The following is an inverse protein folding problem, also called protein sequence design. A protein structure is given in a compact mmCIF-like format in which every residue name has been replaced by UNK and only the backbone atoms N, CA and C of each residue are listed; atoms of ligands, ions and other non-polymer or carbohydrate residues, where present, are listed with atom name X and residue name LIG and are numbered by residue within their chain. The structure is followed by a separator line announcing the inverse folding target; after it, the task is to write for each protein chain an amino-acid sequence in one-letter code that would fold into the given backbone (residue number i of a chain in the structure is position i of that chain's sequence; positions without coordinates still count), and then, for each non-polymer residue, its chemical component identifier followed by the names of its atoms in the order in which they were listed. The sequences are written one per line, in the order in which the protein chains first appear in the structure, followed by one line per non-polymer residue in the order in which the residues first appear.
data_IF_903690019043
#
_entry.id   IF_903690019043
#
_cell.length_a   1.000
_cell.length_b   1.000
_cell.length_c   1.000
_cell.angle_alpha   90.00
_cell.angle_beta   90.00
_cell.angle_gamma   90.00
#
_symmetry.space_group_name_H-M   'P 1'
#
loop_
_entity.id
_entity.type
_entity.pdbx_description
1 polymer ?
#
# COMPACT_ATOMS: atom_id res chain seq x y z
N UNK A 1 28.45 10.62 3.46
CA UNK A 1 27.31 11.00 3.78
C UNK A 1 26.52 11.34 2.77
N UNK A 2 25.64 10.43 2.66
CA UNK A 2 24.47 10.36 1.31
C UNK A 2 23.30 11.32 1.53
N UNK A 3 23.42 12.26 0.94
CA UNK A 3 22.62 13.51 0.92
C UNK A 3 21.35 13.11 -0.06
N UNK A 4 20.31 13.01 0.81
CA UNK A 4 18.95 13.08 -0.05
C UNK A 4 18.57 13.60 -1.06
N UNK A 5 18.23 13.59 -2.02
CA UNK A 5 17.46 14.27 -3.12
C UNK A 5 16.01 13.41 -3.45
N UNK A 6 15.11 13.97 -4.31
CA UNK A 6 13.55 13.97 -4.60
C UNK A 6 14.18 12.72 -6.21
N UNK A 7 15.41 13.42 -7.12
CA UNK A 7 15.74 12.37 -7.74
C UNK A 7 16.46 11.72 -7.64
N UNK A 8 17.22 11.62 -6.53
CA UNK A 8 17.79 9.83 -6.32
C UNK A 8 16.94 9.05 -6.04
N UNK A 9 15.80 9.69 -4.32
CA UNK A 9 14.86 8.49 -4.70
C UNK A 9 14.11 7.93 -5.28
N UNK A 10 13.34 8.98 -6.24
CA UNK A 10 12.70 8.51 -7.86
C UNK A 10 13.83 7.24 -8.47
N UNK A 11 15.05 7.64 -8.63
CA UNK A 11 15.73 6.80 -9.40
C UNK A 11 15.79 5.43 -8.68
N UNK A 12 16.05 5.11 -7.33
CA UNK A 12 16.16 4.01 -6.52
C UNK A 12 14.76 3.65 -6.53
N UNK A 13 13.35 4.20 -6.91
CA UNK A 13 12.29 3.36 -6.85
C UNK A 13 12.13 2.54 -8.07
N UNK A 14 12.35 3.38 -8.90
CA UNK A 14 12.44 2.66 -10.73
C UNK A 14 13.17 1.84 -10.48
N UNK A 15 13.91 1.13 -9.68
CA UNK A 15 15.58 -0.43 -9.57
C UNK A 15 14.63 -1.45 -8.40
N UNK A 16 13.45 -0.56 -7.51
CA UNK A 16 12.92 -1.15 -6.85
C UNK A 16 12.59 -3.05 -6.72
N UNK A 17 12.70 -3.79 -6.22
CA UNK A 17 12.41 -5.44 -6.41
C UNK A 17 11.38 -5.68 -5.17
N UNK A 18 10.90 -6.62 -5.27
CA UNK A 18 10.41 -7.21 -4.27
C UNK A 18 10.87 -8.33 -3.35
N UNK A 19 12.48 -8.21 -4.15
CA UNK A 19 13.20 -8.79 -3.39
C UNK A 19 13.35 -8.23 -1.64
N UNK A 20 13.93 -9.03 -0.83
CA UNK A 20 14.09 -8.59 0.61
C UNK A 20 15.22 -7.87 0.71
N UNK A 21 16.39 -8.02 -0.39
CA UNK A 21 17.62 -7.57 -0.47
C UNK A 21 16.99 -5.90 -0.71
N UNK A 22 16.78 -6.03 -2.24
CA UNK A 22 16.08 -4.47 -2.74
C UNK A 22 15.56 -3.60 -1.40
N UNK A 23 14.59 -4.37 -0.92
CA UNK A 23 13.59 -3.38 -0.02
C UNK A 23 14.35 -2.91 1.19
N UNK A 24 15.34 -3.66 1.62
CA UNK A 24 15.82 -3.64 2.75
C UNK A 24 17.40 -2.95 2.58
N UNK A 25 17.65 -2.74 1.26
CA UNK A 25 18.73 -1.43 1.23
C UNK A 25 18.02 0.06 0.87
N UNK A 26 17.24 -0.16 0.38
CA UNK A 26 16.41 1.25 0.73
C UNK A 26 15.49 1.65 1.53
N UNK A 27 14.81 0.86 2.24
CA UNK A 27 14.66 1.02 3.44
C UNK A 27 15.71 2.04 4.32
N UNK A 28 16.63 1.20 4.38
CA UNK A 28 17.24 1.61 5.27
C UNK A 28 18.50 3.09 4.83
N UNK A 29 18.36 3.31 4.06
CA UNK A 29 18.90 4.72 3.28
C UNK A 29 17.29 5.64 3.52
N UNK A 30 16.45 5.25 3.48
CA UNK A 30 15.53 6.44 3.66
C UNK A 30 15.41 6.68 5.45
N UNK A 31 15.70 5.91 6.11
CA UNK A 31 15.84 5.74 7.29
C UNK A 31 17.10 6.49 7.99
N UNK A 32 17.82 6.76 6.95
CA UNK A 32 18.81 7.69 7.17
C UNK A 32 18.79 9.54 6.63
N UNK A 33 17.64 9.28 6.10
CA UNK A 33 17.48 10.69 5.44
C UNK A 33 15.75 11.01 6.01
N UNK A 34 15.62 10.61 7.37
CA UNK A 34 14.38 10.91 7.89
C UNK A 34 13.77 11.95 8.00
N UNK A 35 14.69 13.20 8.18
CA UNK A 35 13.96 14.24 7.94
C UNK A 35 13.34 15.04 7.22
N UNK A 36 13.39 13.78 5.96
CA UNK A 36 12.39 14.19 4.65
C UNK A 36 11.64 13.25 4.83
N UNK A 37 10.48 13.08 6.14
CA UNK A 37 10.33 11.63 5.84
C UNK A 37 8.76 11.96 5.36
N UNK A 38 8.20 13.05 5.47
CA UNK A 38 6.38 13.96 5.09
C UNK A 38 6.69 13.49 3.37
N UNK A 39 8.14 14.37 2.75
CA UNK A 39 8.42 14.01 1.45
C UNK A 39 8.22 12.91 0.29
N UNK A 40 9.06 11.88 1.61
CA UNK A 40 9.38 10.11 1.34
C UNK A 40 7.83 9.98 1.00
N UNK A 41 7.15 9.99 1.99
CA UNK A 41 6.05 9.02 1.93
C UNK A 41 4.82 9.75 1.14
N UNK A 42 4.68 11.11 0.85
CA UNK A 42 4.06 11.66 -0.94
C UNK A 42 4.97 11.02 -1.71
N UNK A 43 5.92 10.96 -2.38
CA UNK A 43 6.57 9.94 -3.48
C UNK A 43 5.98 9.09 -3.51
N UNK A 44 6.45 8.11 -2.13
CA UNK A 44 6.11 6.73 -1.99
C UNK A 44 4.77 6.70 -2.42
N UNK A 45 3.63 7.28 -1.95
CA UNK A 45 2.34 7.53 -2.91
C UNK A 45 1.68 7.59 -3.88
N UNK A 46 2.37 8.57 -4.37
CA UNK A 46 2.20 9.11 -5.77
C UNK A 46 2.92 7.42 -7.41
N UNK A 47 3.95 7.44 -6.43
CA UNK A 47 4.70 6.10 -7.37
C UNK A 47 3.72 4.78 -6.57
N UNK A 48 2.67 4.80 -5.93
CA UNK A 48 1.93 3.56 -5.57
C UNK A 48 0.98 4.03 -6.53
N UNK A 49 0.04 4.96 -6.90
CA UNK A 49 -0.71 5.42 -7.81
C UNK A 49 -0.29 5.10 -9.28
N UNK A 50 1.26 5.19 -9.68
CA UNK A 50 1.37 5.17 -11.00
C UNK A 50 1.73 4.05 -11.48
N UNK A 51 2.10 3.16 -10.44
CA UNK A 51 3.05 1.57 -10.84
C UNK A 51 2.26 0.79 -11.45
N UNK A 52 2.65 0.08 -12.24
CA UNK A 52 1.99 -1.57 -12.82
C UNK A 52 1.55 -2.56 -11.30
N UNK A 53 0.65 -3.04 -11.88
CA UNK A 53 0.31 -4.20 -10.23
C UNK A 53 1.74 -4.96 -9.85
N UNK A 54 2.43 -5.37 -10.76
CA UNK A 54 3.44 -5.76 -10.86
C UNK A 54 4.29 -5.57 -9.30
N UNK A 55 4.78 -3.65 -9.57
CA UNK A 55 5.33 -2.96 -8.32
C UNK A 55 4.84 -2.93 -7.23
N UNK A 56 3.62 -2.92 -7.53
CA UNK A 56 2.85 -2.42 -5.94
C UNK A 56 3.14 -2.95 -5.16
N UNK A 57 3.29 -4.49 -5.03
CA UNK A 57 4.08 -5.33 -4.00
C UNK A 57 5.39 -4.95 -3.16
N UNK A 58 6.31 -4.20 -3.79
CA UNK A 58 7.37 -4.25 -3.79
C UNK A 58 7.81 -2.83 -3.17
N UNK A 59 6.47 -1.78 -3.50
CA UNK A 59 6.37 -0.82 -3.11
C UNK A 59 5.40 -0.89 -1.52
N UNK A 60 4.66 -1.98 -1.12
CA UNK A 60 3.88 -1.57 -0.05
C UNK A 60 5.17 -2.64 0.94
N UNK A 61 5.76 -3.45 0.38
CA UNK A 61 6.71 -4.13 1.25
C UNK A 61 7.78 -3.45 1.88
N UNK A 62 8.27 -1.87 1.10
CA UNK A 62 8.87 -0.97 1.60
C UNK A 62 8.91 0.29 2.33
N UNK A 63 7.29 0.25 2.42
CA UNK A 63 6.42 0.89 3.36
C UNK A 63 6.42 0.15 4.76
N UNK A 64 6.17 -1.52 5.01
CA UNK A 64 6.28 -2.32 5.75
C UNK A 64 7.79 -2.33 6.49
N UNK A 65 8.78 -2.56 5.63
CA UNK A 65 10.14 -2.23 6.33
C UNK A 65 10.16 -1.14 6.86
N UNK A 66 10.41 -0.01 6.17
CA UNK A 66 10.34 1.09 7.42
C UNK A 66 9.44 1.37 8.37
N UNK A 67 8.05 1.38 8.55
CA UNK A 67 7.36 0.77 9.26
C UNK A 67 7.65 -0.31 10.46
N UNK A 68 8.01 -0.99 10.39
CA UNK A 68 8.75 -1.82 11.23
C UNK A 68 9.51 -1.73 12.07
N UNK A 69 10.45 -0.71 11.07
CA UNK A 69 11.98 -0.39 11.95
C UNK A 69 11.49 1.20 12.54
N UNK A 70 10.94 1.80 12.04
CA UNK A 70 10.50 2.87 12.80
C UNK A 70 9.82 2.96 13.90
N UNK A 71 8.76 2.12 14.07
CA UNK A 71 8.21 2.22 15.11
C UNK A 71 8.67 1.72 16.28
N UNK A 72 9.96 1.28 16.76
CA UNK A 72 10.89 0.84 17.93
C UNK A 72 12.01 1.79 17.87
N UNK A 73 12.27 3.05 17.28
CA UNK A 73 13.01 4.53 17.35
C UNK A 73 12.50 5.62 16.80
N UNK A 74 11.86 5.88 16.22
CA UNK A 74 11.57 6.81 15.73
C UNK A 74 9.92 6.82 15.13
N UNK A 75 8.94 7.71 15.74
CA UNK A 75 7.48 7.04 15.01
C UNK A 75 6.95 7.94 13.78
N UNK A 76 8.16 9.37 13.58
CA UNK A 76 7.55 9.95 12.16
C UNK A 76 6.85 9.60 10.84
N UNK A 77 7.77 8.72 10.11
CA UNK A 77 7.48 7.53 9.27
C UNK A 77 5.90 7.41 9.85
N UNK A 78 5.96 6.59 10.82
CA UNK A 78 4.13 6.09 10.95
C UNK A 78 3.50 6.98 10.88
N UNK A 79 3.47 8.14 11.72
CA UNK A 79 2.32 9.33 11.74
C UNK A 79 2.17 9.98 9.93
N UNK A 80 3.16 9.76 9.40
CA UNK A 80 2.73 10.36 7.79
C UNK A 80 1.80 9.16 7.54
N UNK A 81 2.35 7.68 7.41
CA UNK A 81 1.86 6.53 6.79
C UNK A 81 0.11 6.85 7.25
N UNK A 82 -0.21 7.06 8.24
CA UNK A 82 -1.07 6.89 8.73
C UNK A 82 -2.50 7.41 8.18
N UNK A 83 -2.01 8.71 7.51
CA UNK A 83 -3.83 9.23 6.84
C UNK A 83 -3.46 8.84 5.41
N UNK A 84 -2.32 8.46 4.90
CA UNK A 84 -2.64 7.76 3.39
C UNK A 84 -2.86 6.38 3.35
N UNK A 85 -2.67 5.48 4.07
CA UNK A 85 -2.43 4.10 4.10
C UNK A 85 -4.06 3.33 3.28
N UNK A 86 -5.29 4.04 4.29
CA UNK A 86 -6.48 3.81 3.85
C UNK A 86 -6.56 3.68 2.21
N UNK A 87 -6.19 4.96 1.92
CA UNK A 87 -6.42 5.48 -0.12
C UNK A 87 -5.26 4.22 -0.44
N UNK A 88 -4.49 4.09 0.18
CA UNK A 88 -3.11 3.48 -0.91
C UNK A 88 -3.29 1.48 -0.80
N UNK A 89 -3.53 1.33 0.51
CA UNK A 89 -4.14 -0.19 0.66
C UNK A 89 -5.41 -0.43 -0.04
N UNK A 90 -6.46 0.56 -0.15
CA UNK A 90 -7.44 0.14 -1.51
C UNK A 90 -7.20 0.26 -2.56
N UNK A 91 -6.67 1.00 -3.17
CA UNK A 91 -6.03 1.85 -4.13
C UNK A 91 -5.38 -0.04 -5.38
N UNK A 92 -4.27 -0.10 -3.86
CA UNK A 92 -3.67 -1.39 -4.65
C UNK A 92 -4.27 -2.84 -4.78
N UNK A 93 -5.53 -2.87 -3.68
CA UNK A 93 -6.25 -3.74 -3.64
C UNK A 93 -7.32 -3.98 -4.53
N UNK A 94 -7.81 -2.74 -5.63
CA UNK A 94 -8.76 -2.82 -6.14
C UNK A 94 -8.44 -2.96 -7.88
N UNK A 95 -7.09 -3.06 -7.81
CA UNK A 95 -6.26 -3.09 -8.84
C UNK A 95 -5.53 -4.35 -8.85
N UNK A 96 -5.33 -5.11 -7.91
CA UNK A 96 -4.99 -6.03 -7.67
C UNK A 96 -5.32 -7.47 -8.29
N UNK A 97 -4.73 -8.87 -8.49
CA UNK A 97 -5.48 -10.13 -8.92
C UNK A 97 -5.67 -10.57 -7.76
N UNK A 98 -6.41 -11.91 -7.71
CA UNK A 98 -6.94 -12.69 -6.52
C UNK A 98 -5.40 -13.42 -5.44
N UNK A 99 -3.98 -13.45 -6.26
CA UNK A 99 -3.08 -13.19 -5.22
C UNK A 99 -2.15 -12.20 -4.57
N UNK A 100 -2.26 -11.32 -5.17
CA UNK A 100 -1.42 -9.93 -4.94
C UNK A 100 -2.67 -9.65 -3.61
N UNK A 101 -4.42 -9.48 -3.54
CA UNK A 101 -5.14 -9.56 -2.92
C UNK A 101 -4.44 -10.56 -1.22
N UNK A 102 -4.57 -11.94 -1.32
CA UNK A 102 -4.08 -12.64 -0.50
C UNK A 102 -2.83 -11.72 0.36
N UNK A 103 -1.92 -11.44 -0.99
CA UNK A 103 -0.50 -11.30 0.22
C UNK A 103 -0.60 -9.58 0.83
N UNK A 104 -2.05 -8.79 0.54
CA UNK A 104 -2.45 -7.97 1.51
C UNK A 104 -3.42 -8.13 2.65
N UNK A 105 -3.77 -9.10 2.21
CA UNK A 105 -5.15 -9.37 3.81
C UNK A 105 -4.07 -10.11 4.58
N UNK A 106 -2.51 -11.00 4.29
CA UNK A 106 -1.54 -11.36 4.83
C UNK A 106 -0.66 -10.39 5.63
N UNK A 107 -0.22 -9.02 4.78
CA UNK A 107 0.02 -8.37 5.21
C UNK A 107 -0.48 -7.54 6.45
N UNK A 108 -1.65 -6.64 6.10
CA UNK A 108 -2.97 -6.43 7.34
C UNK A 108 -2.31 -7.16 8.82
N UNK A 109 -2.74 -8.79 8.08
CA UNK A 109 -2.70 -9.89 9.63
C UNK A 109 -1.51 -9.24 11.00
N UNK A 110 -0.01 -8.92 9.74
CA UNK A 110 0.84 -9.17 10.67
C UNK A 110 0.95 -7.43 11.28
N UNK A 111 0.58 -6.58 10.64
CA UNK A 111 0.74 -5.06 11.11
C UNK A 111 -0.77 -5.55 11.95
N UNK A 112 -1.36 -6.43 12.69
CA UNK A 112 -2.70 -6.26 13.48
C UNK A 112 -1.68 -6.93 14.46
N UNK A 113 -1.08 -8.38 14.53
CA UNK A 113 -0.56 -8.86 15.43
C UNK A 113 0.93 -8.27 15.79
N UNK A 114 1.39 -7.30 14.87
CA UNK A 114 2.92 -6.68 15.64
C UNK A 114 2.37 -5.30 16.22
N UNK A 115 1.38 -4.84 16.01
CA UNK A 115 0.84 -3.94 16.68
C UNK A 115 1.83 -2.99 15.87
N UNK A 116 1.58 -2.77 14.29
CA UNK A 116 2.94 -1.57 13.41
C UNK A 116 2.13 -0.11 13.41
N UNK A 117 0.70 -0.34 13.16
CA UNK A 117 -0.40 0.84 13.16
C UNK A 117 -1.53 0.85 14.42
N UNK A 118 -2.12 1.74 14.67
CA UNK A 118 -3.20 1.59 15.58
C UNK A 118 -4.21 0.96 14.76
N UNK A 119 -4.90 0.23 15.98
CA UNK A 119 -6.07 -0.66 15.49
C UNK A 119 -7.33 0.14 14.91
N UNK A 120 -7.28 1.21 15.29
CA UNK A 120 -8.51 2.10 14.11
C UNK A 120 -8.40 2.29 13.05
N UNK A 121 -7.07 2.93 12.59
CA UNK A 121 -6.60 2.51 10.98
C UNK A 121 -6.87 1.47 10.24
N UNK A 122 -6.13 0.32 11.25
CA UNK A 122 -6.16 -1.16 10.52
C UNK A 122 -7.91 -1.57 10.25
N UNK A 123 -8.87 -1.48 11.22
CA UNK A 123 -10.11 -1.30 11.15
C UNK A 123 -10.74 -0.84 10.18
N UNK A 124 -10.34 0.60 9.91
CA UNK A 124 -10.64 1.55 8.67
C UNK A 124 -11.08 0.78 7.24
N UNK A 125 -9.00 0.05 7.37
CA UNK A 125 -8.51 -0.41 5.98
C UNK A 125 -9.88 -1.80 5.83
N UNK A 126 -9.87 -2.62 6.71
CA UNK A 126 -10.58 -3.45 6.75
C UNK A 126 -12.01 -3.32 6.28
N UNK A 127 -12.65 -2.10 6.97
CA UNK A 127 -13.82 -2.25 6.11
C UNK A 127 -14.20 -1.51 4.85
N UNK A 128 -12.95 -0.89 4.18
CA UNK A 128 -13.10 0.10 3.59
C UNK A 128 -12.86 -1.88 1.91
N UNK A 129 -12.29 -2.49 2.67
CA UNK A 129 -11.91 -3.93 1.75
C UNK A 129 -13.31 -4.45 1.57
N UNK A 130 -13.59 -4.54 2.75
CA UNK A 130 -15.07 -5.50 2.72
C UNK A 130 -16.69 -4.79 1.77
N UNK A 131 -16.12 -3.66 2.06
CA UNK A 131 -16.98 -2.52 1.43
C UNK A 131 -17.41 -2.88 -0.25
N UNK A 132 -16.17 -2.77 -0.58
CA UNK A 132 -15.98 -2.94 -1.89
C UNK A 132 -16.28 -4.32 -2.50
N UNK A 133 -15.54 -5.42 -1.81
CA UNK A 133 -15.94 -6.81 -1.92
C UNK A 133 -17.67 -7.03 -2.19
N UNK A 134 -18.51 -6.74 -2.03
CA UNK A 134 -19.97 -6.71 -2.01
C UNK A 134 -20.19 -5.93 -3.10
N UNK A 135 -19.19 -4.73 -3.43
CA UNK A 135 -19.74 -4.13 -5.26
C UNK A 135 -19.26 -5.07 -5.83
N UNK A 136 -18.46 -5.44 -5.76
CA UNK A 136 -17.69 -6.44 -7.01
C UNK A 136 -18.43 -7.47 -7.42
N UNK A 137 -19.16 -8.30 -6.46
CA UNK A 137 -19.91 -9.50 -6.07
C UNK A 137 -21.45 -9.63 -6.83
N UNK A 138 -21.77 -8.16 -7.07
CA UNK A 138 -23.33 -7.63 -7.43
C UNK A 138 -23.32 -7.09 -8.54
N UNK A 139 -22.36 -6.89 -9.67
CA UNK A 139 -22.45 -6.63 -11.19
C UNK A 139 -22.56 -8.02 -12.10
N UNK A 140 -23.01 -8.72 -11.81
CA UNK A 140 -23.41 -9.69 -12.48
C UNK A 140 -25.12 -10.80 -12.42
N UNK A 141 -26.42 -9.14 -12.24
CA UNK A 141 -27.47 -9.30 -12.81
C UNK A 141 -28.01 -8.44 -13.68
N UNK A 142 -27.75 -8.40 -15.09
CA UNK A 142 -28.51 -7.58 -15.86
C UNK A 142 -29.86 -8.07 -16.10
N UNK A 143 -30.67 -7.14 -15.86
CA UNK A 143 -32.23 -7.73 -16.27
C UNK A 143 -32.28 -8.34 -17.50
N UNK A 144 -32.93 -9.66 -17.60
CA UNK A 144 -33.57 -9.68 -18.58
C UNK A 144 -34.60 -8.68 -19.32
N UNK A 145 -34.47 -8.52 -20.28
CA UNK A 145 -35.07 -7.86 -21.28
C UNK A 145 -36.40 -8.89 -21.46
N UNK A 146 -37.57 -9.16 -20.93
CA UNK A 146 -38.66 -9.53 -21.45
C UNK A 146 -39.18 -8.57 -22.42
N UNK A 147 -38.98 -9.18 -23.93
CA UNK A 147 -39.72 -8.67 -24.62
C UNK A 147 -40.83 -9.93 -24.84
N UNK A 148 -41.96 -9.30 -24.47
CA UNK A 148 -43.15 -9.05 -24.34
C UNK A 148 -43.71 -8.71 -25.94
N UNK A 149 -43.52 -9.96 -26.88
CA UNK A 149 -43.86 -9.59 -28.16
C UNK A 149 -45.24 -9.67 -28.14
N UNK A 150 -46.33 -9.01 -28.49
CA UNK A 150 -47.46 -8.85 -28.40
C UNK A 150 -47.93 -9.73 -29.95
N UNK A 151 -48.83 -10.82 -30.03
CA UNK A 151 -49.81 -11.17 -31.03
C UNK A 151 -50.56 -12.12 -30.30
#
# INVERSE_FOLDING_TARGET
MNEYSKEKFLQKLRTLTDTQQSVSMLSRWLLTCRENHSEIVEIWWAEVQKAHVSKKMALLNLCNDISQISRRKNDEYIKDFIPILPEAISHVYRHANSSIQRKILRLLSIWEERQVFPKHVLANIHAIIKSKRSVSSSSSRLPKKVYVLII
#
